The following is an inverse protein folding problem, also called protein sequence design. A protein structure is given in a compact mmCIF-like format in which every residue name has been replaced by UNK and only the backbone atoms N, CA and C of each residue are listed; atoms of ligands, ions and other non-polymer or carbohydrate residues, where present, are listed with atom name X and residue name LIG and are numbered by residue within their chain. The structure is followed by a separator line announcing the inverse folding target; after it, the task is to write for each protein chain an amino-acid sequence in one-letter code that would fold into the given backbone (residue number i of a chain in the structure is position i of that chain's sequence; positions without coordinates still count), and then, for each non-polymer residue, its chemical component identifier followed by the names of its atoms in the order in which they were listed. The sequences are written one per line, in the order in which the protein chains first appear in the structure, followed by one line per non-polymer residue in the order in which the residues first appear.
data_IF_053894958866
#
_entry.id   IF_053894958866
#
_cell.length_a   1.000
_cell.length_b   1.000
_cell.length_c   1.000
_cell.angle_alpha   90.00
_cell.angle_beta   90.00
_cell.angle_gamma   90.00
#
_symmetry.space_group_name_H-M   'P 1'
#
loop_
_entity.id
_entity.type
_entity.pdbx_description
1 polymer ?
#
# COMPACT_ATOMS: atom_id res chain seq x y z
N UNK A 1 -10.55 -18.39 -11.17
CA UNK A 1 -11.81 -18.20 -9.94
C UNK A 1 -11.91 -16.60 -9.41
N UNK A 2 -13.10 -16.39 -9.87
CA UNK A 2 -13.94 -15.70 -9.77
C UNK A 2 -13.27 -15.06 -7.78
N UNK A 3 -13.29 -13.87 -7.20
CA UNK A 3 -12.50 -13.10 -6.33
C UNK A 3 -13.94 -13.38 -5.49
N UNK A 4 -14.04 -13.64 -4.15
CA UNK A 4 -15.26 -13.50 -3.91
C UNK A 4 -15.39 -12.58 -2.33
N UNK A 5 -16.06 -11.64 -1.70
CA UNK A 5 -15.74 -11.08 -0.48
C UNK A 5 -16.41 -12.04 0.60
N UNK A 6 -15.34 -12.55 1.67
CA UNK A 6 -15.91 -12.97 3.00
C UNK A 6 -16.85 -13.26 3.24
N UNK A 7 -17.42 -11.64 3.42
CA UNK A 7 -19.02 -12.24 4.30
C UNK A 7 -20.36 -12.45 3.28
N UNK A 8 -19.79 -12.55 1.98
CA UNK A 8 -20.80 -13.32 1.14
C UNK A 8 -20.83 -14.74 0.65
N UNK A 9 -19.68 -15.52 1.53
CA UNK A 9 -19.49 -16.79 1.80
C UNK A 9 -20.23 -17.14 2.78
N UNK A 10 -19.37 -17.08 3.92
CA UNK A 10 -19.20 -17.36 5.39
C UNK A 10 -20.48 -16.86 6.15
N UNK A 11 -20.77 -15.88 6.38
CA UNK A 11 -21.85 -15.72 7.46
C UNK A 11 -23.43 -16.43 7.00
N UNK A 12 -23.53 -16.29 5.66
CA UNK A 12 -24.69 -17.32 5.39
C UNK A 12 -25.03 -18.72 5.26
N UNK A 13 -24.11 -19.24 6.23
CA UNK A 13 -23.77 -20.57 6.28
C UNK A 13 -24.72 -21.20 7.28
N UNK A 14 -25.88 -21.93 7.29
CA UNK A 14 -26.55 -22.08 8.58
C UNK A 14 -25.98 -23.24 9.42
N UNK A 15 -24.77 -23.28 9.66
CA UNK A 15 -23.66 -23.14 11.15
C UNK A 15 -23.30 -22.57 11.74
N UNK A 16 -23.69 -21.24 11.66
CA UNK A 16 -24.04 -20.02 12.50
C UNK A 16 -25.09 -20.16 13.46
N UNK A 17 -24.47 -20.19 14.97
CA UNK A 17 -25.44 -19.35 15.84
C UNK A 17 -25.85 -17.94 15.36
N UNK A 18 -27.39 -17.82 15.01
CA UNK A 18 -27.58 -16.59 14.77
C UNK A 18 -27.62 -15.16 15.97
N UNK A 19 -27.98 -16.48 17.33
CA UNK A 19 -28.16 -15.80 18.95
C UNK A 19 -26.65 -14.85 19.45
N UNK A 20 -25.51 -15.76 18.56
CA UNK A 20 -24.05 -15.21 18.95
C UNK A 20 -23.26 -15.03 17.67
N UNK A 21 -23.62 -14.27 16.60
CA UNK A 21 -23.11 -13.52 16.00
C UNK A 21 -23.84 -11.85 15.83
N UNK A 22 -22.43 -11.40 16.13
CA UNK A 22 -22.66 -9.89 16.30
C UNK A 22 -20.91 -9.09 15.11
N UNK A 23 -21.88 -8.11 13.61
CA UNK A 23 -20.56 -7.52 13.14
C UNK A 23 -21.09 -5.97 13.56
N UNK A 24 -19.69 -5.02 13.51
CA UNK A 24 -19.48 -4.10 12.87
C UNK A 24 -18.43 -3.52 12.12
N UNK A 25 -18.47 -2.57 11.45
CA UNK A 25 -18.06 -1.46 10.78
C UNK A 25 -17.05 -0.80 11.36
N UNK A 26 -15.99 -0.60 10.91
CA UNK A 26 -15.38 0.92 11.72
C UNK A 26 -14.73 1.39 10.33
N UNK A 27 -15.42 2.99 10.27
CA UNK A 27 -14.95 4.16 9.14
C UNK A 27 -14.46 3.39 7.54
N UNK A 28 -15.39 2.37 7.34
CA UNK A 28 -14.54 1.80 6.03
C UNK A 28 -13.23 1.30 6.17
N UNK A 29 -12.25 1.30 7.30
CA UNK A 29 -11.32 1.24 7.37
C UNK A 29 -11.24 -0.83 7.50
N UNK A 30 -11.84 -1.54 8.66
CA UNK A 30 -12.27 -2.92 8.82
C UNK A 30 -13.36 -3.08 9.15
N UNK A 31 -14.22 -4.73 8.55
CA UNK A 31 -15.31 -5.17 9.17
C UNK A 31 -14.44 -5.95 10.35
N UNK A 32 -15.18 -5.88 11.58
CA UNK A 32 -15.30 -7.13 12.33
C UNK A 32 -16.75 -7.76 12.47
N UNK A 33 -16.11 -9.84 12.44
CA UNK A 33 -17.72 -10.44 12.83
C UNK A 33 -16.80 -11.25 13.96
N UNK A 34 -18.15 -11.33 14.90
CA UNK A 34 -17.93 -12.41 16.33
C UNK A 34 -18.82 -13.14 16.22
N UNK A 35 -18.56 -14.82 15.82
CA UNK A 35 -19.57 -15.65 15.57
C UNK A 35 -18.86 -16.86 17.11
N UNK A 36 -19.84 -17.63 17.17
CA UNK A 36 -19.92 -19.23 17.45
C UNK A 36 -20.38 -19.75 16.45
N UNK A 37 -20.06 -20.65 16.10
CA UNK A 37 -20.39 -21.53 14.79
C UNK A 37 -20.00 -23.10 15.28
N UNK A 38 -21.36 -23.90 15.04
CA UNK A 38 -21.05 -25.67 15.41
C UNK A 38 -19.74 -26.43 14.60
N UNK A 39 -19.71 -27.33 14.27
CA UNK A 39 -18.20 -27.95 13.30
C UNK A 39 -19.10 -28.02 12.19
N UNK A 40 -18.20 -27.88 11.30
CA UNK A 40 -18.59 -27.29 10.19
C UNK A 40 -17.47 -27.14 9.09
N UNK A 41 -17.38 -26.76 7.66
CA UNK A 41 -16.46 -26.64 6.60
C UNK A 41 -16.82 -25.63 5.66
N UNK A 42 -15.92 -24.50 5.25
CA UNK A 42 -15.77 -23.55 4.52
C UNK A 42 -14.98 -24.27 3.49
N UNK A 43 -15.92 -24.29 2.05
CA UNK A 43 -14.83 -24.67 0.88
C UNK A 43 -13.80 -23.57 0.31
N UNK A 44 -12.82 -24.09 0.21
CA UNK A 44 -12.08 -23.22 -0.82
C UNK A 44 -12.42 -22.35 -1.81
N UNK A 45 -11.89 -20.99 -1.43
CA UNK A 45 -11.76 -19.81 -2.14
C UNK A 45 -11.15 -19.05 -2.04
N UNK A 46 -10.70 -18.17 -3.20
CA UNK A 46 -10.24 -17.23 -3.15
C UNK A 46 -10.85 -15.80 -2.68
N UNK A 47 -10.31 -15.15 -1.62
CA UNK A 47 -11.27 -14.03 -1.67
C UNK A 47 -10.41 -12.48 -2.14
N UNK A 48 -11.44 -11.38 -2.16
CA UNK A 48 -10.57 -10.15 -2.48
C UNK A 48 -10.56 -9.19 -1.22
N UNK A 49 -10.54 -9.91 0.14
CA UNK A 49 -10.25 -9.07 1.45
C UNK A 49 -9.26 -10.00 2.27
N UNK A 50 -7.86 -9.20 2.88
CA UNK A 50 -7.41 -10.24 3.86
C UNK A 50 -8.44 -10.42 4.99
N UNK A 51 -8.05 -11.20 5.85
CA UNK A 51 -9.08 -11.93 7.14
C UNK A 51 -7.99 -12.86 7.82
N UNK A 52 -8.62 -11.99 8.85
CA UNK A 52 -7.48 -12.27 9.84
C UNK A 52 -8.81 -13.07 11.23
N UNK A 53 -8.19 -13.86 11.20
CA UNK A 53 -9.13 -15.02 12.68
C UNK A 53 -8.38 -14.98 14.24
N UNK A 54 -8.91 -14.58 14.75
CA UNK A 54 -8.79 -14.69 15.89
C UNK A 54 -9.64 -15.85 17.00
N UNK A 55 -9.02 -16.61 17.50
CA UNK A 55 -9.77 -18.01 18.30
C UNK A 55 -9.65 -17.73 19.72
N UNK A 56 -10.94 -17.56 20.29
CA UNK A 56 -11.70 -17.01 21.47
C UNK A 56 -11.75 -18.28 22.34
N UNK A 57 -11.72 -19.44 21.73
CA UNK A 57 -12.15 -20.38 22.33
C UNK A 57 -11.64 -21.08 23.55
N UNK A 58 -12.12 -21.23 24.63
CA UNK A 58 -11.13 -21.69 25.80
C UNK A 58 -10.08 -23.22 25.44
N UNK A 59 -10.99 -24.21 25.31
CA UNK A 59 -10.58 -25.57 24.97
C UNK A 59 -10.00 -25.88 23.29
N UNK A 60 -8.69 -26.36 23.35
CA UNK A 60 -7.81 -26.36 21.92
C UNK A 60 -9.10 -27.54 21.27
N UNK A 61 -9.11 -27.00 19.93
CA UNK A 61 -10.02 -27.85 19.12
C UNK A 61 -8.97 -28.01 17.84
N UNK A 62 -9.22 -29.24 17.13
CA UNK A 62 -8.76 -29.77 15.72
C UNK A 62 -9.29 -28.79 14.58
N UNK A 63 -8.52 -28.40 14.10
CA UNK A 63 -8.86 -27.72 12.91
C UNK A 63 -7.76 -28.08 11.35
N UNK A 64 -8.47 -28.10 10.50
CA UNK A 64 -7.58 -28.47 8.87
C UNK A 64 -8.02 -27.08 7.84
N UNK A 65 -6.82 -26.38 7.53
CA UNK A 65 -7.13 -25.56 6.20
C UNK A 65 -6.16 -26.17 5.35
N UNK A 66 -6.57 -26.16 4.19
CA UNK A 66 -6.12 -25.78 2.86
C UNK A 66 -6.16 -24.19 2.25
N UNK A 67 -4.39 -24.67 2.10
CA UNK A 67 -4.37 -22.76 1.82
C UNK A 67 -2.98 -23.03 0.24
N UNK A 68 -3.35 -22.35 -0.68
CA UNK A 68 -2.72 -22.69 -1.86
C UNK A 68 -2.55 -23.67 -2.21
N UNK A 69 -2.91 -24.84 -2.72
CA UNK A 69 -2.91 -26.46 -2.74
C UNK A 69 -2.29 -27.33 -1.42
N UNK A 70 -1.58 -26.38 -0.75
CA UNK A 70 -1.25 -26.86 1.16
C UNK A 70 -2.40 -27.55 2.14
N UNK A 71 -2.40 -28.78 2.61
CA UNK A 71 -3.22 -28.89 3.81
C UNK A 71 -2.40 -29.28 4.98
N UNK A 72 -3.26 -28.35 6.03
CA UNK A 72 -2.35 -28.26 7.25
C UNK A 72 -3.83 -28.42 8.29
N UNK A 73 -3.37 -29.87 9.09
CA UNK A 73 -4.40 -30.44 10.42
C UNK A 73 -3.58 -29.58 11.61
N UNK A 74 -4.18 -29.46 12.23
CA UNK A 74 -3.99 -28.71 13.80
C UNK A 74 -4.36 -28.27 14.77
N UNK A 75 -4.13 -28.34 16.06
CA UNK A 75 -4.96 -28.12 17.19
C UNK A 75 -4.49 -26.53 17.16
N UNK A 76 -5.93 -25.85 16.84
CA UNK A 76 -5.89 -24.14 17.50
C UNK A 76 -6.82 -24.26 18.93
N UNK A 77 -5.42 -23.13 19.02
CA UNK A 77 -5.84 -22.79 20.48
C UNK A 77 -6.46 -21.35 20.92
N UNK A 78 -6.43 -21.02 21.95
CA UNK A 78 -7.37 -19.83 22.45
C UNK A 78 -5.71 -18.52 21.86
N UNK A 79 -6.46 -17.68 21.82
CA UNK A 79 -5.64 -16.43 21.73
C UNK A 79 -4.38 -16.73 20.27
N UNK A 80 -4.30 -17.85 19.66
CA UNK A 80 -4.09 -18.43 18.20
C UNK A 80 -4.51 -17.42 17.07
N UNK A 81 -3.80 -16.94 16.11
CA UNK A 81 -4.24 -16.02 15.09
C UNK A 81 -3.65 -16.59 14.04
N UNK A 82 -4.47 -16.89 13.04
CA UNK A 82 -4.59 -16.65 11.26
C UNK A 82 -4.97 -15.46 10.70
N UNK A 83 -3.61 -14.73 9.59
CA UNK A 83 -3.20 -14.43 8.87
C UNK A 83 -3.82 -14.64 7.39
N UNK A 84 -4.45 -14.66 6.61
CA UNK A 84 -4.93 -15.30 5.15
C UNK A 84 -4.95 -13.56 4.11
N UNK A 85 -4.20 -13.39 2.97
CA UNK A 85 -4.16 -12.17 2.84
C UNK A 85 -5.13 -12.38 1.71
N UNK A 86 -5.74 -11.43 1.26
CA UNK A 86 -6.57 -11.14 -0.09
C UNK A 86 -5.56 -12.09 -1.11
N UNK A 87 -6.34 -12.29 -2.00
CA UNK A 87 -5.87 -13.71 -3.25
C UNK A 87 -5.30 -14.61 -2.82
N UNK A 88 -4.82 -15.02 -1.62
CA UNK A 88 -4.57 -16.62 -1.00
C UNK A 88 -6.03 -17.52 -0.76
N UNK A 89 -5.40 -18.34 -1.43
CA UNK A 89 -6.59 -19.65 -2.14
C UNK A 89 -6.99 -19.99 -0.08
N UNK A 90 -8.05 -20.57 0.04
CA UNK A 90 -7.87 -20.57 1.36
C UNK A 90 -9.68 -21.23 1.70
N UNK A 91 -9.73 -22.81 2.75
CA UNK A 91 -10.33 -23.32 2.86
C UNK A 91 -10.43 -24.18 4.29
N UNK A 92 -11.30 -24.02 4.94
CA UNK A 92 -11.41 -24.46 6.43
C UNK A 92 -12.27 -25.57 6.69
N UNK A 93 -12.09 -26.56 7.70
CA UNK A 93 -12.97 -27.02 8.63
C UNK A 93 -12.37 -27.29 10.16
N UNK A 94 -13.63 -27.29 11.08
CA UNK A 94 -13.50 -27.31 12.59
C UNK A 94 -13.99 -28.35 12.93
N UNK A 95 -13.59 -29.37 14.20
CA UNK A 95 -14.24 -30.46 14.32
C UNK A 95 -14.59 -30.34 15.71
N UNK A 96 -15.14 -29.47 16.28
CA UNK A 96 -15.63 -28.81 17.11
C UNK A 96 -16.48 -27.56 17.17
N UNK A 97 -17.31 -26.87 18.03
CA UNK A 97 -17.70 -25.76 18.36
C UNK A 97 -16.38 -24.15 18.32
N UNK A 98 -16.51 -23.67 17.31
CA UNK A 98 -15.32 -22.71 17.65
C UNK A 98 -16.34 -21.10 18.36
N UNK A 99 -15.53 -20.39 18.57
CA UNK A 99 -15.47 -18.89 19.03
C UNK A 99 -14.54 -18.19 18.69
N UNK A 100 -15.00 -17.37 17.66
CA UNK A 100 -13.61 -16.74 16.96
C UNK A 100 -14.26 -15.16 16.18
N UNK A 101 -13.60 -14.46 16.05
CA UNK A 101 -13.49 -12.77 16.00
C UNK A 101 -12.88 -12.90 14.65
N UNK A 102 -13.22 -12.85 13.45
CA UNK A 102 -12.65 -12.20 12.41
C UNK A 102 -12.67 -11.19 11.60
N UNK A 103 -11.81 -10.46 11.58
CA UNK A 103 -11.32 -9.22 10.87
C UNK A 103 -11.01 -9.41 9.40
N UNK A 104 -12.10 -8.78 8.48
CA UNK A 104 -12.02 -8.48 6.83
C UNK A 104 -11.25 -6.89 6.78
N UNK A 105 -10.55 -6.68 6.00
CA UNK A 105 -10.01 -5.74 5.29
C UNK A 105 -9.66 -5.67 3.90
N UNK A 106 -10.20 -4.61 3.41
CA UNK A 106 -10.04 -4.63 1.95
C UNK A 106 -8.68 -3.80 1.60
N UNK A 107 -8.05 -4.32 0.85
CA UNK A 107 -6.23 -4.23 0.64
C UNK A 107 -6.10 -2.80 0.18
N UNK A 108 -6.86 -2.20 -0.88
CA UNK A 108 -7.06 -1.02 -1.12
C UNK A 108 -7.04 -0.09 -0.21
N UNK A 109 -8.24 0.04 0.94
CA UNK A 109 -8.38 0.94 1.93
C UNK A 109 -7.26 0.61 3.00
N UNK A 110 -6.72 -0.44 3.34
CA UNK A 110 -6.05 -0.99 4.08
C UNK A 110 -4.36 -0.19 3.74
N UNK A 111 -3.88 -0.21 2.31
CA UNK A 111 -3.04 0.02 1.67
C UNK A 111 -2.82 1.95 2.15
N UNK A 112 -4.37 2.28 1.82
CA UNK A 112 -4.14 3.92 2.06
C UNK A 112 -4.29 3.97 3.27
N UNK A 113 -4.54 3.37 4.48
CA UNK A 113 -4.35 3.53 5.74
C UNK A 113 -3.00 3.68 6.25
N UNK A 114 -2.57 2.48 5.69
CA UNK A 114 -0.75 2.36 6.07
C UNK A 114 -0.09 3.56 5.01
N UNK A 115 -0.08 4.21 4.28
CA UNK A 115 0.41 5.23 3.72
C UNK A 115 0.23 6.12 4.15
N UNK A 116 -1.28 6.71 4.17
CA UNK A 116 -1.59 8.19 5.00
C UNK A 116 -0.97 8.30 6.54
N UNK A 117 -1.87 7.15 7.18
CA UNK A 117 -2.05 7.52 8.51
C UNK A 117 -0.88 7.32 9.49
N UNK A 118 -0.15 5.81 9.07
CA UNK A 118 1.02 4.96 9.31
C UNK A 118 2.25 5.50 8.98
N UNK A 119 2.21 6.03 7.76
CA UNK A 119 3.49 6.65 7.12
C UNK A 119 4.23 5.17 6.37
N UNK A 120 3.29 4.20 6.34
CA UNK A 120 4.74 3.04 5.56
C UNK A 120 3.62 2.78 4.16
N UNK A 121 4.77 2.01 3.43
CA UNK A 121 4.08 1.55 1.97
C UNK A 121 4.38 0.19 2.31
N UNK A 122 3.13 -0.81 1.89
CA UNK A 122 2.88 -2.39 1.79
C UNK A 122 3.52 -2.84 0.50
N UNK A 123 4.04 -3.28 0.21
CA UNK A 123 4.80 -3.86 -1.10
C UNK A 123 2.70 -5.00 -1.41
N UNK A 124 2.44 -4.52 -2.53
CA UNK A 124 1.42 -5.11 -3.14
C UNK A 124 0.06 -5.31 -2.64
N UNK A 125 0.23 -4.00 -1.28
CA UNK A 125 -1.08 -3.41 -0.08
C UNK A 125 -0.77 -5.01 0.59
N UNK A 126 -0.35 -6.39 0.71
CA UNK A 126 0.08 -7.23 1.27
C UNK A 126 0.16 -7.51 2.84
N UNK A 127 -0.50 -7.93 3.03
CA UNK A 127 0.18 -9.06 4.43
C UNK A 127 0.90 -10.31 4.67
N UNK A 128 1.94 -10.34 5.62
CA UNK A 128 2.20 -11.58 5.79
C UNK A 128 1.27 -12.63 6.00
N UNK A 129 1.46 -14.04 4.96
CA UNK A 129 0.37 -15.33 5.71
C UNK A 129 0.95 -16.45 6.57
N UNK A 130 0.18 -16.06 7.51
CA UNK A 130 0.68 -16.46 8.73
C UNK A 130 -0.66 -17.75 9.32
N UNK A 131 0.18 -19.05 9.16
CA UNK A 131 -1.15 -19.76 9.04
C UNK A 131 -1.86 -20.01 10.21
N UNK A 132 -0.86 -19.83 11.46
CA UNK A 132 -0.48 -20.18 13.02
C UNK A 132 0.35 -19.46 13.81
N UNK A 133 -0.29 -18.47 14.63
CA UNK A 133 0.80 -18.28 15.27
C UNK A 133 0.20 -17.15 16.67
N UNK A 134 0.87 -16.65 17.82
CA UNK A 134 0.33 -15.62 18.34
C UNK A 134 1.26 -14.17 18.89
N UNK A 135 0.47 -13.55 19.03
CA UNK A 135 0.37 -12.24 19.28
C UNK A 135 0.30 -11.27 20.64
N UNK A 136 0.38 -11.25 21.80
CA UNK A 136 -0.50 -10.74 22.98
C UNK A 136 -1.06 -9.28 22.34
N UNK A 137 0.04 -8.37 21.69
CA UNK A 137 -0.85 -7.11 21.24
C UNK A 137 -1.99 -7.21 20.38
N UNK A 138 -2.18 -8.58 19.26
CA UNK A 138 -2.71 -8.01 18.36
C UNK A 138 -3.89 -8.87 18.94
N UNK A 139 -3.98 -10.11 20.12
CA UNK A 139 -5.13 -10.86 20.54
C UNK A 139 -5.61 -9.19 21.56
N UNK A 140 -5.13 -8.91 22.30
CA UNK A 140 -5.47 -7.79 23.42
C UNK A 140 -6.58 -6.69 22.49
N UNK A 141 -5.81 -5.95 21.24
CA UNK A 141 -6.89 -5.29 20.79
C UNK A 141 -8.06 -5.90 19.44
N UNK A 142 -7.89 -7.20 19.59
CA UNK A 142 -9.26 -7.75 18.78
C UNK A 142 -10.06 -7.74 20.18
N UNK A 143 -9.60 -8.65 20.91
CA UNK A 143 -10.43 -8.68 22.30
C UNK A 143 -11.12 -7.31 22.60
N UNK A 144 -10.57 -6.08 22.68
CA UNK A 144 -11.31 -4.96 22.94
C UNK A 144 -12.08 -4.55 22.07
N UNK A 145 -12.23 -4.44 20.35
CA UNK A 145 -13.08 -4.57 19.43
C UNK A 145 -14.04 -5.74 19.64
N UNK A 146 -14.33 -6.78 19.46
CA UNK A 146 -14.69 -7.22 20.20
C UNK A 146 -15.96 -6.97 21.34
N UNK A 147 -15.26 -6.68 22.48
CA UNK A 147 -16.03 -5.94 23.61
C UNK A 147 -16.75 -4.89 23.50
N UNK A 148 -16.23 -3.71 22.48
CA UNK A 148 -16.94 -3.00 21.85
C UNK A 148 -17.85 -3.54 21.02
N UNK A 149 -18.32 -4.40 20.51
CA UNK A 149 -19.20 -4.42 19.54
C UNK A 149 -20.95 -4.42 20.39
N UNK A 150 -21.73 -3.57 19.78
CA UNK A 150 -22.91 -3.91 19.74
C UNK A 150 -23.31 -3.00 21.43
N UNK A 151 -22.10 -2.57 21.86
CA UNK A 151 -22.36 -1.04 22.77
C UNK A 151 -23.32 0.00 22.38
N UNK A 152 -24.49 0.33 23.03
CA UNK A 152 -25.20 1.30 22.82
C UNK A 152 -24.49 2.57 23.17
N UNK A 153 -24.08 2.66 24.32
CA UNK A 153 -23.17 3.84 25.42
C UNK A 153 -22.83 5.18 24.12
N UNK A 154 -22.87 6.10 24.84
CA UNK A 154 -22.72 7.27 23.83
C UNK A 154 -21.15 7.80 23.78
N UNK A 155 -21.05 7.94 22.56
CA UNK A 155 -19.72 7.27 22.00
C UNK A 155 -18.97 6.31 21.76
N UNK A 156 -19.48 5.28 21.75
CA UNK A 156 -19.07 3.84 21.64
C UNK A 156 -18.43 3.61 20.28
N UNK A 157 -19.02 3.99 19.25
CA UNK A 157 -18.83 3.99 17.58
C UNK A 157 -17.80 4.90 17.74
N UNK A 158 -16.47 5.80 18.13
CA UNK A 158 -15.74 6.62 18.55
C UNK A 158 -14.66 5.43 19.07
N UNK A 159 -15.14 4.85 20.10
CA UNK A 159 -14.23 3.61 21.12
C UNK A 159 -14.27 2.78 19.61
N UNK A 160 -14.78 2.01 18.83
CA UNK A 160 -14.70 1.11 18.35
C UNK A 160 -14.12 1.70 16.60
N UNK A 161 -13.74 2.99 16.79
CA UNK A 161 -12.92 3.18 15.40
C UNK A 161 -11.58 3.81 15.94
N UNK A 162 -11.32 4.22 17.00
CA UNK A 162 -9.95 4.17 17.79
C UNK A 162 -9.25 3.02 17.99
N UNK A 163 -10.06 2.11 18.61
CA UNK A 163 -9.38 0.70 19.12
C UNK A 163 -9.16 -0.61 17.16
N UNK A 164 -10.06 0.31 16.27
CA UNK A 164 -9.79 -0.41 15.13
C UNK A 164 -8.66 0.56 14.25
N UNK A 165 -8.50 1.58 14.59
CA UNK A 165 -6.54 2.08 14.12
C UNK A 165 -5.91 1.63 14.89
N UNK A 166 -5.93 1.48 16.36
CA UNK A 166 -4.98 0.31 17.24
C UNK A 166 -4.34 -0.71 16.40
N UNK A 167 -5.12 -1.50 16.31
CA UNK A 167 -5.38 -2.59 15.48
C UNK A 167 -4.12 -3.20 14.55
N UNK A 168 -4.97 -1.82 13.51
CA UNK A 168 -4.43 -1.50 12.17
C UNK A 168 -3.11 -1.15 11.96
N UNK A 169 -2.93 -0.50 12.61
CA UNK A 169 -1.22 0.33 13.08
C UNK A 169 -0.48 -1.09 13.76
N UNK A 170 -0.79 -1.65 14.74
CA UNK A 170 0.07 -3.07 15.37
C UNK A 170 -0.10 -3.93 14.13
N UNK A 171 -1.17 -4.16 13.35
CA UNK A 171 -0.96 -5.10 12.53
C UNK A 171 -0.02 -4.96 11.49
N UNK A 172 0.29 -3.53 10.78
CA UNK A 172 1.14 -2.94 10.17
C UNK A 172 2.38 -3.44 10.24
N UNK A 173 2.27 -2.19 11.53
CA UNK A 173 3.97 -2.86 12.35
C UNK A 173 5.01 -4.01 12.11
N UNK A 174 4.03 -5.04 12.36
CA UNK A 174 4.36 -6.31 12.65
C UNK A 174 4.41 -7.40 11.55
N UNK A 175 3.32 -7.28 10.78
CA UNK A 175 2.73 -8.15 9.81
C UNK A 175 2.80 -7.85 8.75
N UNK A 176 2.53 -6.30 8.08
CA UNK A 176 2.57 -5.84 6.79
C UNK A 176 4.19 -6.36 6.30
N UNK A 177 4.07 -6.65 4.59
CA UNK A 177 4.89 -7.18 3.92
C UNK A 177 5.75 -5.38 3.62
N UNK A 178 6.47 -4.81 4.43
CA UNK A 178 6.94 -3.57 3.77
C UNK A 178 7.83 -3.45 2.68
N UNK A 179 8.17 -2.29 2.09
CA UNK A 179 8.92 -2.62 1.35
C UNK A 179 10.39 -1.91 1.66
N UNK A 180 11.41 -2.76 1.79
CA UNK A 180 12.80 -3.28 2.22
C UNK A 180 12.98 -1.30 1.51
N UNK A 181 13.14 -0.56 1.11
CA UNK A 181 13.66 0.77 0.99
C UNK A 181 12.70 1.78 2.01
N UNK A 182 11.65 1.24 2.32
CA UNK A 182 11.09 2.42 3.41
C UNK A 182 11.30 2.19 4.91
N UNK A 183 11.66 1.33 5.27
CA UNK A 183 12.59 1.29 6.59
C UNK A 183 13.69 2.19 6.51
N UNK A 184 14.23 3.09 5.52
CA UNK A 184 15.74 3.84 5.34
C UNK A 184 14.33 5.17 5.27
N UNK A 185 13.58 5.22 4.56
CA UNK A 185 13.17 6.48 4.76
C UNK A 185 11.44 7.11 4.39
N UNK A 186 11.53 7.79 5.86
CA UNK A 186 10.13 8.81 6.27
C UNK A 186 10.48 10.23 5.71
N UNK A 187 11.19 10.47 4.58
CA UNK A 187 10.87 11.38 3.92
C UNK A 187 12.02 11.63 2.70
N UNK A 188 12.08 12.20 1.69
CA UNK A 188 12.84 12.28 0.65
C UNK A 188 13.54 13.44 0.89
N UNK A 189 14.88 12.80 1.79
CA UNK A 189 15.63 13.74 2.24
C UNK A 189 16.30 14.92 1.24
N UNK A 190 17.36 15.64 2.06
CA UNK A 190 18.18 16.65 1.13
C UNK A 190 19.30 15.89 0.30
N UNK A 191 19.77 14.48 1.16
CA UNK A 191 20.59 13.61 0.72
C UNK A 191 19.86 13.04 -0.62
N UNK A 192 18.88 12.63 -0.32
CA UNK A 192 18.59 12.04 -1.96
C UNK A 192 18.04 13.00 -2.95
N UNK A 193 17.37 14.08 -3.12
CA UNK A 193 17.37 15.65 -3.67
C UNK A 193 18.53 15.61 -4.62
N UNK A 194 19.69 15.69 -3.66
CA UNK A 194 21.16 16.19 -4.39
C UNK A 194 21.92 14.75 -5.01
N UNK A 195 21.56 13.89 -4.53
CA UNK A 195 22.05 12.51 -5.47
C UNK A 195 21.42 12.30 -6.96
N UNK A 196 19.93 12.27 -6.61
CA UNK A 196 19.10 12.74 -7.99
C UNK A 196 19.49 14.30 -8.90
N UNK A 197 19.55 15.28 -8.25
CA UNK A 197 19.89 16.37 -9.02
C UNK A 197 21.54 16.48 -9.60
N UNK A 198 22.15 15.94 -8.77
CA UNK A 198 23.94 15.20 -9.61
C UNK A 198 23.86 14.42 -10.65
N UNK A 199 22.64 13.44 -10.49
CA UNK A 199 22.88 12.31 -11.37
C UNK A 199 22.11 13.11 -12.85
N UNK A 200 21.12 14.01 -12.79
CA UNK A 200 20.52 14.87 -13.73
C UNK A 200 21.33 15.77 -14.45
N UNK A 201 22.40 16.13 -13.94
CA UNK A 201 23.06 17.48 -14.03
C UNK A 201 24.50 16.66 -15.18
N UNK A 202 24.31 15.66 -14.25
CA UNK A 202 25.57 14.74 -15.45
C UNK A 202 24.91 13.81 -16.72
N UNK A 203 23.82 13.96 -16.40
CA UNK A 203 23.01 13.13 -17.62
C UNK A 203 22.16 13.23 -18.83
N UNK A 204 21.54 14.91 -17.88
CA UNK A 204 20.49 15.28 -18.80
C UNK A 204 20.32 15.01 -20.21
N UNK A 205 21.58 15.14 -21.22
CA UNK A 205 21.25 15.08 -22.51
C UNK A 205 20.99 13.77 -23.37
N UNK A 206 21.09 12.50 -22.24
CA UNK A 206 20.70 11.43 -23.09
C UNK A 206 19.28 10.74 -22.46
N UNK A 207 18.73 9.93 -22.88
CA UNK A 207 17.45 9.04 -22.24
C UNK A 207 17.71 8.58 -20.75
N UNK A 208 16.54 9.26 -19.92
CA UNK A 208 16.30 8.80 -18.79
C UNK A 208 15.42 8.65 -18.31
N UNK A 209 15.12 7.55 -17.49
CA UNK A 209 14.64 6.97 -17.20
C UNK A 209 13.73 6.90 -15.58
N UNK A 210 12.60 6.15 -15.29
CA UNK A 210 12.18 6.81 -13.77
C UNK A 210 13.37 5.93 -12.82
N UNK A 211 13.27 4.65 -13.07
CA UNK A 211 13.85 3.62 -12.77
C UNK A 211 15.81 4.09 -12.84
N UNK A 212 16.15 4.80 -13.30
CA UNK A 212 17.60 5.71 -13.61
C UNK A 212 17.74 6.75 -11.99
N UNK A 213 16.85 7.15 -11.61
CA UNK A 213 16.73 8.46 -10.80
C UNK A 213 16.27 7.58 -9.34
N UNK A 214 15.24 6.40 -9.75
CA UNK A 214 14.76 5.79 -8.23
C UNK A 214 15.83 5.08 -7.56
N UNK A 215 17.30 4.09 -8.82
CA UNK A 215 18.22 3.64 -8.28
C UNK A 215 19.13 4.71 -7.53
N UNK A 216 19.38 6.12 -7.73
CA UNK A 216 20.03 7.14 -7.14
C UNK A 216 19.75 7.46 -5.74
N UNK A 217 18.36 7.26 -5.56
CA UNK A 217 17.26 7.44 -4.26
C UNK A 217 17.71 6.27 -3.62
N UNK A 218 18.62 5.22 -4.15
CA UNK A 218 18.01 4.19 -3.84
C UNK A 218 16.53 3.71 -3.41
N UNK A 219 15.27 3.75 -4.31
CA UNK A 219 14.30 3.96 -4.09
C UNK A 219 13.70 3.02 -4.95
N UNK A 220 12.87 1.97 -4.57
CA UNK A 220 11.83 1.38 -6.02
C UNK A 220 11.14 2.48 -7.38
N UNK A 221 11.00 2.79 -8.28
CA UNK A 221 10.61 3.52 -9.14
C UNK A 221 9.38 4.25 -8.98
N UNK A 222 8.35 3.29 -8.35
CA UNK A 222 6.96 3.51 -7.80
C UNK A 222 6.98 4.90 -6.79
N UNK A 223 7.83 4.16 -5.54
CA UNK A 223 8.17 4.94 -4.33
C UNK A 223 8.87 6.20 -4.39
N UNK A 224 9.96 5.96 -5.29
CA UNK A 224 10.78 7.47 -5.54
C UNK A 224 9.58 8.08 -5.99
N UNK A 225 8.95 7.85 -7.43
CA UNK A 225 8.09 9.06 -8.26
C UNK A 225 7.07 9.51 -7.23
N UNK A 226 6.06 9.01 -6.14
CA UNK A 226 5.34 9.19 -5.70
C UNK A 226 6.02 10.19 -4.07
N UNK A 227 7.15 9.76 -3.70
CA UNK A 227 8.01 10.73 -2.49
C UNK A 227 8.60 11.89 -3.32
N UNK A 228 8.85 12.07 -4.64
CA UNK A 228 9.43 13.08 -5.64
C UNK A 228 8.49 14.00 -5.72
N UNK A 229 7.57 13.57 -6.05
CA UNK A 229 6.28 14.38 -6.55
C UNK A 229 5.63 14.96 -5.62
N UNK A 230 5.36 14.51 -4.19
CA UNK A 230 5.23 15.01 -2.76
C UNK A 230 5.94 16.24 -2.05
N UNK A 231 7.08 15.47 -2.52
CA UNK A 231 8.39 16.86 -2.37
C UNK A 231 8.81 18.12 -2.77
N UNK A 232 8.43 17.85 -4.13
CA UNK A 232 9.14 18.70 -5.00
C UNK A 232 8.00 19.07 -5.77
N UNK A 233 6.74 18.76 -5.51
CA UNK A 233 5.74 19.54 -6.13
C UNK A 233 5.41 18.93 -7.88
N UNK A 234 6.11 18.39 -8.18
CA UNK A 234 6.08 17.52 -9.80
C UNK A 234 6.83 16.37 -10.20
N UNK A 235 6.20 15.39 -10.92
CA UNK A 235 6.87 14.37 -11.14
C UNK A 235 8.47 14.20 -11.78
N UNK A 236 9.12 12.96 -11.42
CA UNK A 236 10.45 13.23 -11.28
C UNK A 236 10.81 13.27 -13.83
N UNK A 237 10.39 13.29 -14.42
CA UNK A 237 10.06 13.16 -15.48
C UNK A 237 9.98 14.97 -16.00
N UNK A 238 9.18 15.15 -15.00
CA UNK A 238 8.66 16.82 -15.44
C UNK A 238 9.76 17.16 -14.75
N UNK A 239 10.28 17.50 -13.85
CA UNK A 239 11.45 17.72 -12.96
C UNK A 239 12.57 17.49 -14.34
N UNK A 240 13.27 16.21 -14.88
CA UNK A 240 14.50 16.22 -16.23
C UNK A 240 13.85 17.03 -17.02
N UNK A 241 12.75 17.42 -17.57
CA UNK A 241 12.08 18.07 -18.65
C UNK A 241 12.69 19.59 -18.34
N UNK A 242 11.97 19.83 -16.86
CA UNK A 242 12.19 21.67 -16.33
C UNK A 242 13.64 21.81 -16.53
N UNK A 243 14.37 20.67 -15.93
CA UNK A 243 16.17 20.98 -15.99
C UNK A 243 16.92 21.02 -17.15
N UNK A 244 16.60 20.30 -18.27
CA UNK A 244 16.77 20.29 -19.54
C UNK A 244 16.37 21.57 -20.37
N UNK A 245 15.39 22.30 -20.15
CA UNK A 245 14.99 23.48 -20.52
C UNK A 245 15.59 24.97 -20.19
N UNK A 246 16.27 24.64 -18.79
CA UNK A 246 17.30 25.54 -18.03
C UNK A 246 18.46 25.44 -18.20
N UNK A 247 19.06 23.80 -19.31
CA UNK A 247 20.16 24.07 -19.53
C UNK A 247 20.10 24.81 -20.91
N UNK A 248 19.10 24.37 -21.86
CA UNK A 248 19.03 25.10 -23.22
C UNK A 248 19.20 26.50 -23.02
N UNK A 249 17.87 27.18 -22.04
CA UNK A 249 18.57 28.55 -21.59
C UNK A 249 20.13 28.79 -21.65
N UNK A 250 20.82 28.63 -20.87
CA UNK A 250 21.97 28.68 -20.52
C UNK A 250 22.54 28.76 -22.19
N UNK A 251 22.54 27.83 -22.88
CA UNK A 251 23.05 27.61 -24.70
C UNK A 251 22.37 28.53 -25.21
N UNK A 252 21.33 28.81 -25.02
CA UNK A 252 20.54 29.83 -26.22
C UNK A 252 21.45 31.23 -25.87
N UNK A 253 22.19 31.57 -24.64
CA UNK A 253 23.04 32.73 -24.63
C UNK A 253 24.49 32.98 -25.85
N UNK A 254 24.49 31.39 -26.49
CA UNK A 254 25.67 31.65 -26.96
C UNK A 254 25.20 31.88 -28.58
N UNK A 255 26.07 32.39 -28.85
CA UNK A 255 25.17 33.25 -30.16
C UNK A 255 25.11 32.79 -31.73
N UNK A 256 26.13 31.24 -31.52
CA UNK A 256 25.87 30.70 -33.04
C UNK A 256 25.68 28.88 -33.49
N UNK A 257 25.21 28.52 -31.92
CA UNK A 257 24.58 27.21 -31.92
C UNK A 257 22.98 27.18 -32.65
N UNK A 258 22.99 26.29 -33.53
CA UNK A 258 21.81 26.10 -33.98
C UNK A 258 20.85 25.45 -33.04
N UNK A 259 19.43 25.83 -33.09
CA UNK A 259 18.43 25.21 -32.38
C UNK A 259 18.45 23.59 -32.10
N UNK A 260 18.81 23.32 -33.12
CA UNK A 260 18.93 21.77 -32.87
C UNK A 260 20.03 21.08 -32.71
N UNK A 261 21.22 21.55 -32.69
CA UNK A 261 22.13 21.10 -31.80
C UNK A 261 21.82 21.84 -30.31
N UNK A 262 21.40 22.29 -29.71
CA UNK A 262 20.75 22.88 -28.60
C UNK A 262 19.98 22.09 -28.07
N UNK A 263 18.59 21.54 -29.13
CA UNK A 263 17.44 20.29 -28.29
C UNK A 263 18.34 19.18 -28.58
N UNK A 264 19.11 18.68 -29.01
CA UNK A 264 19.65 16.95 -28.88
C UNK A 264 20.98 17.13 -27.73
N UNK A 265 21.59 18.02 -27.44
CA UNK A 265 22.69 18.11 -26.57
C UNK A 265 21.74 18.17 -25.27
N UNK A 266 20.49 18.95 -25.22
CA UNK A 266 20.03 19.02 -23.92
C UNK A 266 18.69 17.55 -23.88
N UNK A 267 19.01 16.51 -24.83
CA UNK A 267 18.63 15.26 -24.70
C UNK A 267 16.63 15.55 -25.14
N UNK A 268 16.40 15.99 -25.95
CA UNK A 268 15.44 16.40 -26.79
C UNK A 268 15.11 15.36 -28.09
N UNK A 269 14.46 14.63 -28.76
CA UNK A 269 14.53 13.86 -29.22
C UNK A 269 13.91 14.45 -30.70
N UNK A 270 13.98 16.05 -30.91
CA UNK A 270 14.24 16.60 -32.34
C UNK A 270 13.80 17.95 -31.83
N UNK A 271 13.75 19.07 -32.51
CA UNK A 271 13.60 20.95 -32.26
C UNK A 271 12.27 20.75 -32.07
N UNK A 272 11.55 20.29 -32.74
CA UNK A 272 9.82 20.73 -32.53
C UNK A 272 9.58 20.33 -31.53
N UNK A 273 10.09 19.03 -30.52
CA UNK A 273 9.28 18.79 -29.14
C UNK A 273 10.08 19.58 -28.68
N UNK A 274 11.50 20.50 -28.75
CA UNK A 274 12.15 20.97 -27.68
C UNK A 274 11.46 22.40 -28.25
N UNK A 275 11.08 22.76 -28.76
CA UNK A 275 10.59 24.35 -28.89
C UNK A 275 9.16 24.28 -28.97
N UNK A 276 8.31 23.09 -28.67
CA UNK A 276 7.41 22.85 -27.98
C UNK A 276 7.00 23.06 -26.37
N UNK A 277 7.70 22.45 -25.88
CA UNK A 277 8.08 22.05 -24.57
C UNK A 277 8.85 23.25 -23.92
N UNK A 278 9.88 24.01 -24.39
CA UNK A 278 10.50 25.20 -24.07
C UNK A 278 9.31 26.61 -24.41
N UNK A 279 8.17 26.17 -25.34
CA UNK A 279 7.10 27.59 -25.07
C UNK A 279 6.47 27.05 -24.25
N UNK A 280 6.35 25.91 -23.57
CA UNK A 280 5.33 25.48 -22.31
C UNK A 280 6.07 26.25 -21.11
N UNK A 281 7.03 25.95 -21.02
CA UNK A 281 7.78 26.07 -19.46
C UNK A 281 8.61 27.67 -19.73
N UNK A 282 8.57 28.30 -20.55
CA UNK A 282 9.42 29.78 -20.51
C UNK A 282 8.33 30.57 -20.95
N UNK A 283 7.44 30.31 -21.40
CA UNK A 283 6.72 31.21 -21.73
C UNK A 283 6.33 31.47 -23.17
N UNK A 284 7.64 31.76 -24.34
CA UNK A 284 8.31 32.24 -25.33
C UNK A 284 8.88 30.92 -25.80
N UNK A 285 8.90 30.66 -27.47
CA UNK A 285 9.85 30.21 -28.16
C UNK A 285 11.32 29.93 -28.43
N UNK A 286 12.09 29.28 -28.21
CA UNK A 286 13.78 29.28 -28.24
C UNK A 286 13.66 30.55 -29.20
N UNK A 287 13.46 30.33 -30.03
CA UNK A 287 13.82 31.84 -31.12
C UNK A 287 13.78 33.42 -30.69
N UNK A 288 12.46 32.89 -30.17
CA UNK A 288 12.16 34.03 -29.36
C UNK A 288 12.95 35.11 -28.44
N UNK A 289 13.00 34.11 -27.27
CA UNK A 289 13.97 33.87 -25.90
C UNK A 289 15.02 34.35 -26.59
N UNK A 290 16.23 33.51 -27.39
CA UNK A 290 17.63 33.77 -27.88
C UNK A 290 17.18 35.61 -28.62
N UNK A 291 16.42 35.60 -29.44
CA UNK A 291 16.30 37.08 -30.03
C UNK A 291 16.22 38.12 -29.06
N UNK A 292 15.56 38.26 -27.95
CA UNK A 292 15.45 39.04 -26.36
C UNK A 292 16.82 38.99 -25.91
N UNK A 293 17.22 38.39 -25.66
CA UNK A 293 18.82 38.06 -24.76
C UNK A 293 20.17 38.84 -25.41
N UNK A 294 19.82 39.24 -27.17
CA UNK A 294 20.58 40.02 -27.99
C UNK A 294 20.45 41.55 -28.00
N UNK A 295 18.90 41.94 -27.68
CA UNK A 295 18.61 42.90 -27.88
C UNK A 295 18.69 43.65 -26.23
#
# INVERSE_FOLDING_TARGET
MDKQKYQDVYPSSPILDSAKHARASAAELLTLEYFEAQPGTMPTQVFDQHHILLNLKDEPHRVENWRNGEHRDFTYRKHEIIVTPAGVESGWRWHAKSKVVVVTLDPDKFERFAQTEVGVLLADSQLKSLPQFKDPDICHAGEMLRDALGSEEQGSELIFESLARVFLVKLIQKYGLQEEAYAFSKSFTAKHYKRVLDFVARNYGRSLLVEDLAREAALSPSHFAQLFKRTIGMSPMQFVTAFRVEQARKKLTKRDTPLIDIAMSCGFADQAHFSRVFKQIAGESPSKYRKRLRS
#
